data_IF_495526783092
#
_entry.id   IF_495526783092
#
_cell.length_a   1.000
_cell.length_b   1.000
_cell.length_c   1.000
_cell.angle_alpha   90.00
_cell.angle_beta   90.00
_cell.angle_gamma   90.00
#
_symmetry.space_group_name_H-M   'P 1'
#
loop_
_entity.id
_entity.type
_entity.pdbx_description
1 polymer ?
#
# COMPACT_ATOMS: atom_id res chain seq x y z
N UNK A 1 29.98 3.49 21.78
CA UNK A 1 28.76 2.68 20.43
C UNK A 1 27.80 3.01 21.30
N UNK A 2 27.09 4.54 20.78
CA UNK A 2 25.73 4.27 20.66
C UNK A 2 24.88 4.68 19.73
N UNK A 3 24.53 4.34 19.43
CA UNK A 3 23.58 4.20 17.73
C UNK A 3 22.12 3.12 17.75
N UNK A 4 21.37 3.70 17.58
CA UNK A 4 19.43 3.40 17.74
C UNK A 4 18.91 3.47 19.34
N UNK A 5 19.13 4.98 18.75
CA UNK A 5 17.49 5.37 19.98
C UNK A 5 17.05 6.64 19.01
N UNK A 6 16.81 6.05 17.60
CA UNK A 6 15.89 6.82 16.92
C UNK A 6 14.84 5.55 16.08
N UNK A 7 13.82 5.88 16.17
CA UNK A 7 12.80 5.72 14.89
C UNK A 7 11.57 4.92 15.33
N UNK A 8 11.25 4.13 16.51
CA UNK A 8 10.51 3.07 16.20
C UNK A 8 9.30 3.84 16.65
N UNK A 9 8.87 4.78 17.16
CA UNK A 9 7.83 5.65 17.72
C UNK A 9 7.19 6.68 16.55
N UNK A 10 8.13 6.96 15.58
CA UNK A 10 7.62 7.79 14.70
C UNK A 10 6.93 7.05 13.24
N UNK A 11 7.66 5.43 13.45
CA UNK A 11 7.34 4.64 12.18
C UNK A 11 5.81 3.97 12.82
N UNK A 12 5.53 3.76 13.76
CA UNK A 12 3.99 3.67 14.54
C UNK A 12 3.28 4.94 14.31
N UNK A 13 3.95 5.66 14.61
CA UNK A 13 2.90 7.04 13.80
C UNK A 13 2.39 7.19 12.16
N UNK A 14 2.95 6.82 11.52
CA UNK A 14 2.94 6.40 10.37
C UNK A 14 3.18 4.93 9.81
N UNK A 15 1.12 4.27 10.14
CA UNK A 15 1.09 3.09 9.21
C UNK A 15 1.17 3.03 8.22
N UNK A 16 1.40 1.38 7.51
CA UNK A 16 1.76 1.25 6.14
C UNK A 16 0.40 1.98 5.43
N UNK A 17 0.95 1.90 4.00
CA UNK A 17 -0.32 2.08 3.31
C UNK A 17 -0.73 1.10 2.81
N UNK A 18 -1.46 -0.18 3.42
CA UNK A 18 -2.18 -0.93 2.87
C UNK A 18 -3.83 -1.28 3.05
N UNK A 19 -4.60 -1.99 2.46
CA UNK A 19 -5.93 -1.93 2.55
C UNK A 19 -6.16 -3.49 2.05
N UNK A 20 -6.92 -4.08 2.83
CA UNK A 20 -7.35 -5.44 2.83
C UNK A 20 -9.17 -5.32 2.34
N UNK A 21 -9.80 -6.02 1.34
CA UNK A 21 -10.43 -6.09 1.01
C UNK A 21 -11.32 -7.55 0.92
N UNK A 22 -12.56 -7.13 1.32
CA UNK A 22 -13.24 -8.60 1.67
C UNK A 22 -13.21 -9.48 0.17
N UNK A 23 -13.48 -10.84 0.07
CA UNK A 23 -13.44 -11.07 -1.37
C UNK A 23 -15.13 -10.99 -2.17
N UNK A 24 -16.10 -10.30 -1.96
CA UNK A 24 -16.65 -9.53 -2.45
C UNK A 24 -16.61 -8.38 -3.21
N UNK A 25 -15.25 -8.20 -2.91
CA UNK A 25 -14.55 -6.60 -3.75
C UNK A 25 -14.81 -5.37 -3.62
N UNK A 26 -15.93 -5.27 -2.78
CA UNK A 26 -16.32 -4.11 -2.07
C UNK A 26 -16.36 -3.36 -1.13
N UNK A 27 -16.51 -4.47 0.12
CA UNK A 27 -16.13 -4.04 1.62
C UNK A 27 -14.64 -4.44 2.29
N UNK A 28 -14.29 -3.41 2.99
CA UNK A 28 -13.19 -3.01 3.31
C UNK A 28 -13.08 -3.51 4.39
N UNK A 29 -12.40 -4.43 4.39
CA UNK A 29 -11.94 -5.12 5.87
C UNK A 29 -11.19 -4.54 6.87
N UNK A 30 -10.16 -4.29 6.13
CA UNK A 30 -9.17 -3.42 7.65
C UNK A 30 -8.23 -2.50 6.39
N UNK A 31 -7.33 -1.77 7.74
CA UNK A 31 -6.93 -0.54 7.24
C UNK A 31 -5.19 -1.02 7.76
N UNK A 32 -3.99 -0.23 7.41
CA UNK A 32 -2.15 -0.23 7.68
C UNK A 32 -2.35 -1.71 8.70
N UNK A 33 -1.49 -1.29 9.54
CA UNK A 33 -1.33 -2.47 10.14
C UNK A 33 -2.71 -3.41 10.62
N UNK A 34 -3.59 -3.34 10.93
CA UNK A 34 -4.71 -4.33 11.09
C UNK A 34 -5.19 -4.89 9.69
N UNK A 35 -4.42 -4.19 8.60
CA UNK A 35 -5.00 -4.94 7.12
C UNK A 35 -3.35 -6.23 7.03
N UNK A 36 -1.96 -5.84 7.60
CA UNK A 36 -1.21 -6.94 7.64
C UNK A 36 -1.28 -7.72 8.63
N UNK A 37 -2.03 -7.84 9.58
CA UNK A 37 -1.98 -8.50 10.44
C UNK A 37 -3.32 -9.30 10.18
N UNK A 38 -4.47 -9.23 9.66
CA UNK A 38 -5.74 -9.75 9.22
C UNK A 38 -5.25 -10.29 8.01
N UNK A 39 -4.06 -9.87 7.18
CA UNK A 39 -4.40 -11.09 5.82
C UNK A 39 -2.98 -12.12 6.10
N UNK A 40 -2.05 -11.76 7.57
CA UNK A 40 -1.17 -13.02 7.64
C UNK A 40 -2.17 -13.71 8.53
N UNK A 41 -2.93 -13.43 9.08
CA UNK A 41 -4.24 -14.55 9.91
C UNK A 41 -4.69 -15.92 8.76
N UNK A 42 -5.61 -14.96 8.16
CA UNK A 42 -6.11 -15.52 6.87
C UNK A 42 -5.10 -16.29 5.90
N UNK A 43 -3.73 -15.62 5.86
CA UNK A 43 -2.46 -16.50 5.50
C UNK A 43 -2.44 -17.75 6.25
N UNK A 44 -1.92 -18.15 6.99
CA UNK A 44 -1.60 -19.07 8.16
C UNK A 44 -2.84 -20.07 7.97
N UNK A 45 -4.47 -19.70 7.56
CA UNK A 45 -5.53 -20.32 7.02
C UNK A 45 -5.50 -20.73 5.93
N UNK A 46 -4.56 -20.49 4.75
CA UNK A 46 -4.56 -20.25 3.28
C UNK A 46 -5.88 -19.94 2.75
N UNK A 47 -6.41 -19.03 3.73
CA UNK A 47 -7.90 -18.24 3.02
C UNK A 47 -7.63 -17.00 2.60
N UNK A 48 -6.75 -16.60 2.54
CA UNK A 48 -5.73 -15.35 1.72
C UNK A 48 -6.34 -15.35 0.70
N UNK A 49 -6.37 -15.99 -0.11
CA UNK A 49 -6.24 -16.27 -2.05
C UNK A 49 -7.77 -15.47 -2.18
N UNK A 50 -8.75 -15.38 -1.73
CA UNK A 50 -9.89 -14.76 -1.90
C UNK A 50 -10.05 -13.85 -1.64
N UNK A 51 -9.31 -12.95 -0.74
CA UNK A 51 -8.91 -11.43 -0.44
C UNK A 51 -8.20 -10.66 -1.25
N UNK A 52 -8.08 -9.40 -1.78
CA UNK A 52 -7.67 -8.36 -2.30
C UNK A 52 -6.71 -7.91 -1.16
N UNK A 53 -5.74 -8.04 -1.45
CA UNK A 53 -4.37 -7.31 -0.15
C UNK A 53 -3.89 -6.54 -1.40
N UNK A 54 -3.75 -5.22 -0.82
CA UNK A 54 -2.99 -4.18 -1.67
C UNK A 54 -1.74 -3.25 -0.87
N UNK A 55 -0.91 -3.70 -1.27
CA UNK A 55 0.38 -2.95 0.17
C UNK A 55 0.92 -1.46 -0.71
N UNK A 56 1.42 -0.55 -0.09
CA UNK A 56 2.08 0.34 -0.43
C UNK A 56 1.40 1.46 -1.77
N UNK A 57 -0.07 0.42 -1.51
CA UNK A 57 -0.75 1.68 -2.75
C UNK A 57 -0.66 3.34 -3.07
N UNK A 58 -0.63 4.10 -2.11
CA UNK A 58 0.13 4.82 -2.46
C UNK A 58 1.17 5.46 -3.22
N UNK A 59 2.37 4.55 -3.05
CA UNK A 59 3.36 5.25 -4.20
C UNK A 59 3.18 3.97 -5.39
N UNK A 60 2.09 2.96 -5.72
CA UNK A 60 1.47 2.83 -6.88
C UNK A 60 0.75 3.63 -7.44
N UNK A 61 0.08 4.63 -6.92
CA UNK A 61 -0.34 5.58 -7.40
C UNK A 61 0.12 6.99 -7.84
N UNK A 62 1.15 7.33 -6.85
CA UNK A 62 2.08 8.53 -7.38
C UNK A 62 2.96 7.62 -8.56
N UNK A 63 3.64 6.88 -8.52
CA UNK A 63 4.23 6.15 -9.47
C UNK A 63 3.53 6.74 -11.40
N UNK A 64 1.65 6.65 -11.34
CA UNK A 64 1.02 6.32 -12.26
C UNK A 64 0.92 8.10 -12.59
N UNK A 65 0.55 8.83 -11.48
CA UNK A 65 0.63 10.31 -11.84
C UNK A 65 1.46 10.82 -12.28
N UNK A 66 2.55 10.93 -11.54
CA UNK A 66 3.86 11.07 -12.24
C UNK A 66 4.17 10.64 -13.90
N UNK A 67 3.76 9.09 -14.47
CA UNK A 67 4.20 9.13 -15.12
C UNK A 67 3.28 9.58 -16.44
N UNK A 68 2.13 9.37 -16.16
CA UNK A 68 0.84 10.51 -17.22
C UNK A 68 1.40 12.00 -17.18
N UNK A 69 2.06 12.58 -16.13
CA UNK A 69 2.51 14.16 -16.01
C UNK A 69 2.92 14.27 -17.18
N UNK A 70 4.19 12.89 -17.02
CA UNK A 70 5.53 12.80 -17.80
C UNK A 70 5.12 12.68 -19.51
N UNK A 71 4.33 11.86 -19.92
CA UNK A 71 4.08 11.96 -21.28
C UNK A 71 3.57 13.14 -21.64
N UNK A 72 2.36 13.88 -21.02
CA UNK A 72 1.67 14.70 -21.53
C UNK A 72 2.28 16.14 -21.83
N UNK A 73 3.92 16.05 -21.47
CA UNK A 73 5.42 17.08 -21.58
C UNK A 73 5.44 16.70 -22.98
N UNK A 74 5.97 15.92 -23.38
CA UNK A 74 6.95 15.30 -24.28
C UNK A 74 5.71 15.16 -25.63
N UNK A 75 3.97 15.82 -26.11
CA UNK A 75 3.21 15.43 -26.70
C UNK A 75 2.93 17.23 -27.42
N UNK A 76 3.38 17.63 -27.18
CA UNK A 76 3.81 18.92 -28.07
C UNK A 76 5.29 19.91 -28.37
N UNK A 77 5.50 19.39 -29.75
CA UNK A 77 6.56 20.33 -29.89
C UNK A 77 7.65 19.38 -30.94
N UNK A 78 6.92 18.81 -32.09
CA UNK A 78 8.58 18.74 -32.80
C UNK A 78 7.86 17.92 -34.47
N UNK A 79 7.41 19.12 -35.32
CA UNK A 79 6.97 18.41 -36.51
C UNK A 79 6.61 19.90 -37.37
#
# INVERSE_FOLDING_TARGET
MLHLKLNATLLCCTGPTCILIRPDGETVEAFAFGAETRYSELSENNEHKKWYYFRRFKMAIWKKVIRQRNLSRYGCGSL
#
